data_IF_031130211145
#
_entry.id   IF_031130211145
#
_cell.length_a   1.000
_cell.length_b   1.000
_cell.length_c   1.000
_cell.angle_alpha   90.00
_cell.angle_beta   90.00
_cell.angle_gamma   90.00
#
_symmetry.space_group_name_H-M   'P 1'
#
loop_
_entity.id
_entity.type
_entity.pdbx_description
1 polymer ?
#
# COMPACT_ATOMS: atom_id res chain seq x y z
N UNK A 1 -62.32 36.85 -7.79
CA UNK A 1 -61.73 37.37 -6.61
C UNK A 1 -62.20 36.51 -5.04
N UNK A 2 -61.96 35.43 -4.49
CA UNK A 2 -60.13 35.26 -4.38
C UNK A 2 -60.07 33.59 -4.04
N UNK A 3 -59.48 32.76 -4.48
CA UNK A 3 -58.83 31.94 -4.19
C UNK A 3 -58.02 31.63 -3.83
N UNK A 4 -58.16 31.82 -2.27
CA UNK A 4 -56.54 31.88 -1.33
C UNK A 4 -55.93 30.03 -1.47
N UNK A 5 -55.53 30.05 -1.98
CA UNK A 5 -54.89 28.22 -2.09
C UNK A 5 -53.45 28.35 -0.90
N UNK A 6 -54.24 28.27 -0.01
CA UNK A 6 -53.31 28.34 1.37
C UNK A 6 -52.89 26.50 1.11
N UNK A 7 -51.81 26.09 0.80
CA UNK A 7 -51.18 24.91 0.70
C UNK A 7 -50.14 24.86 2.01
N UNK A 8 -51.38 24.76 2.92
CA UNK A 8 -50.83 24.23 4.49
C UNK A 8 -50.14 22.71 4.13
N UNK A 9 -49.27 22.83 3.78
CA UNK A 9 -47.92 21.91 4.20
C UNK A 9 -47.63 21.66 5.77
N UNK A 10 -47.99 20.87 6.25
CA UNK A 10 -47.89 20.46 7.17
C UNK A 10 -46.38 21.17 7.80
N UNK A 11 -45.79 21.55 8.84
CA UNK A 11 -44.47 22.24 9.13
C UNK A 11 -43.51 20.74 9.31
N UNK A 12 -42.40 20.67 9.08
CA UNK A 12 -41.76 19.52 8.86
C UNK A 12 -40.68 20.25 10.31
N UNK A 13 -41.53 19.32 10.85
CA UNK A 13 -40.79 19.62 12.36
C UNK A 13 -39.21 18.48 12.18
N UNK A 14 -38.21 19.89 12.04
CA UNK A 14 -36.67 19.26 12.33
C UNK A 14 -36.23 18.39 13.96
N UNK A 15 -36.93 17.35 14.11
CA UNK A 15 -36.17 16.25 15.41
C UNK A 15 -34.99 16.09 16.12
N UNK A 16 -34.06 16.48 14.70
CA UNK A 16 -32.76 16.80 15.31
C UNK A 16 -32.32 17.81 15.63
N UNK A 17 -32.73 18.25 17.10
CA UNK A 17 -31.94 19.35 17.14
C UNK A 17 -30.48 18.90 17.97
N UNK A 18 -29.29 18.17 17.41
CA UNK A 18 -28.67 17.46 17.58
C UNK A 18 -27.63 17.29 16.99
N UNK A 19 -26.53 18.03 16.74
CA UNK A 19 -24.73 18.10 16.38
C UNK A 19 -24.93 16.25 16.00
N UNK A 20 -25.57 16.17 14.41
CA UNK A 20 -24.93 15.13 13.50
C UNK A 20 -24.05 14.67 12.75
N UNK A 21 -23.13 14.81 13.50
CA UNK A 21 -21.71 14.29 13.42
C UNK A 21 -21.02 14.44 14.53
N UNK A 22 -19.97 13.36 15.19
CA UNK A 22 -19.00 13.48 15.39
C UNK A 22 -17.72 13.35 14.97
N UNK A 23 -17.60 14.79 14.04
CA UNK A 23 -16.21 14.96 13.63
C UNK A 23 -15.05 14.88 15.23
N UNK A 24 -14.52 13.77 15.24
CA UNK A 24 -13.74 13.20 16.06
C UNK A 24 -12.73 13.09 14.79
N UNK A 25 -11.84 14.86 15.29
CA UNK A 25 -10.87 15.61 14.36
C UNK A 25 -9.70 14.35 15.00
N UNK A 26 -9.21 14.14 14.23
CA UNK A 26 -7.83 13.39 14.46
C UNK A 26 -6.66 14.37 15.16
N UNK A 27 -6.67 14.32 16.60
CA UNK A 27 -5.73 15.52 16.80
C UNK A 27 -4.61 14.79 16.45
N UNK A 28 -4.05 15.17 15.08
CA UNK A 28 -3.13 15.21 14.77
C UNK A 28 -2.01 16.33 15.02
N UNK A 29 -1.37 16.34 16.42
CA UNK A 29 -0.37 17.33 16.95
C UNK A 29 0.50 17.55 16.17
N UNK A 30 0.79 18.73 16.28
CA UNK A 30 1.91 19.57 15.15
C UNK A 30 3.38 18.39 15.39
N UNK A 31 3.17 17.65 15.08
CA UNK A 31 4.66 16.94 15.00
C UNK A 31 5.37 15.98 13.87
N UNK A 32 6.57 16.96 13.83
CA UNK A 32 7.45 17.21 12.59
C UNK A 32 7.36 16.21 11.91
N UNK A 33 6.87 16.63 10.88
CA UNK A 33 6.99 15.31 9.69
C UNK A 33 8.02 14.96 9.84
N UNK A 34 8.46 13.54 9.77
CA UNK A 34 9.85 12.85 10.32
C UNK A 34 10.10 12.49 8.74
N UNK A 35 11.45 13.21 8.34
CA UNK A 35 12.33 13.60 7.61
C UNK A 35 12.34 12.77 6.52
N UNK A 36 12.81 12.35 5.02
CA UNK A 36 13.09 11.27 4.35
C UNK A 36 14.52 12.17 3.35
N UNK A 37 15.32 11.03 3.28
CA UNK A 37 16.62 11.35 2.50
C UNK A 37 16.83 9.99 1.32
N UNK A 38 17.11 10.67 -0.05
CA UNK A 38 17.16 9.95 -1.01
C UNK A 38 18.71 9.19 -0.64
N UNK A 39 18.75 7.70 -0.37
CA UNK A 39 19.55 6.93 0.24
C UNK A 39 20.00 6.29 -0.85
N UNK A 40 21.71 5.80 -0.70
CA UNK A 40 21.89 4.61 -1.96
C UNK A 40 21.68 3.45 -1.66
N UNK A 41 21.48 2.14 -2.01
CA UNK A 41 21.17 1.07 -1.35
C UNK A 41 21.70 -0.55 -2.26
N UNK A 42 22.24 -1.16 -1.65
CA UNK A 42 23.00 -2.14 -2.47
C UNK A 42 21.89 -3.39 -2.37
N UNK A 43 21.37 -4.31 -3.69
CA UNK A 43 20.52 -5.30 -3.25
C UNK A 43 21.29 -6.50 -3.20
N UNK A 44 21.40 -7.01 -2.21
CA UNK A 44 22.25 -8.22 -2.13
C UNK A 44 21.79 -9.48 -2.84
N UNK A 45 20.37 -9.57 -3.23
CA UNK A 45 19.94 -10.10 -4.32
C UNK A 45 20.28 -10.52 -5.80
N UNK A 46 20.81 -9.30 -5.96
CA UNK A 46 21.18 -9.35 -7.01
C UNK A 46 23.20 -9.62 -6.96
N UNK A 47 23.37 -10.22 -8.57
CA UNK A 47 25.06 -10.81 -8.47
C UNK A 47 25.86 -9.40 -9.05
N UNK A 48 24.83 -8.38 -10.00
CA UNK A 48 25.98 -7.58 -10.40
C UNK A 48 26.01 -6.07 -9.43
N UNK A 49 26.35 -6.23 -8.48
CA UNK A 49 26.32 -4.55 -7.47
C UNK A 49 25.84 -3.36 -8.04
N UNK A 50 25.09 -3.61 -8.43
CA UNK A 50 24.71 -2.54 -9.03
C UNK A 50 23.42 -1.69 -7.67
N UNK A 51 24.29 -0.21 -7.48
CA UNK A 51 23.47 0.60 -6.34
C UNK A 51 22.29 1.43 -6.83
N UNK A 52 21.38 0.57 -6.31
CA UNK A 52 20.14 1.50 -6.60
C UNK A 52 19.53 2.95 -5.43
N UNK A 53 18.73 3.79 -5.68
CA UNK A 53 18.43 4.74 -4.63
C UNK A 53 16.93 4.94 -4.39
N UNK A 54 16.22 5.05 -3.07
CA UNK A 54 14.99 5.01 -2.57
C UNK A 54 15.23 5.86 -1.22
N UNK A 55 13.67 6.85 -1.60
CA UNK A 55 13.44 7.31 0.10
C UNK A 55 13.47 6.93 1.32
N UNK A 56 14.19 6.66 2.18
CA UNK A 56 14.46 6.06 3.05
C UNK A 56 14.66 7.18 4.42
N UNK A 57 13.43 6.95 5.66
CA UNK A 57 13.38 7.91 6.51
C UNK A 57 14.87 8.18 7.02
N UNK A 58 15.25 9.30 7.51
CA UNK A 58 16.23 9.62 8.81
C UNK A 58 16.61 8.62 10.11
N UNK A 59 15.51 8.48 10.74
CA UNK A 59 15.41 7.39 12.08
C UNK A 59 15.93 6.04 11.41
N UNK A 60 15.76 5.17 10.55
CA UNK A 60 16.42 4.23 9.70
C UNK A 60 17.78 3.82 9.20
N UNK A 61 18.49 4.88 9.15
CA UNK A 61 20.23 4.71 9.13
C UNK A 61 20.52 3.99 9.83
N UNK A 62 21.46 2.62 8.83
CA UNK A 62 22.27 1.93 9.79
C UNK A 62 21.46 0.51 9.49
N UNK A 63 20.21 -0.08 9.11
CA UNK A 63 19.47 -1.39 9.41
C UNK A 63 19.55 -1.55 7.39
N UNK A 64 19.90 -3.06 7.57
CA UNK A 64 20.14 -4.06 6.20
C UNK A 64 18.78 -3.52 5.47
N UNK A 65 18.44 -3.83 4.45
CA UNK A 65 17.76 -3.53 3.34
C UNK A 65 16.30 -4.80 3.58
N UNK A 66 15.18 -4.28 4.20
CA UNK A 66 14.61 -4.99 4.61
C UNK A 66 13.97 -6.23 3.72
N UNK A 67 14.14 -5.97 2.36
CA UNK A 67 13.58 -6.76 1.72
C UNK A 67 14.59 -7.93 1.11
N UNK A 68 15.44 -7.75 1.60
CA UNK A 68 16.73 -8.52 1.33
C UNK A 68 16.07 -9.93 2.27
N UNK A 69 15.49 -9.91 2.96
CA UNK A 69 15.39 -10.92 3.80
C UNK A 69 13.95 -12.08 2.82
N UNK A 70 13.49 -11.04 1.88
CA UNK A 70 12.33 -12.25 0.71
C UNK A 70 13.34 -12.71 -0.23
N UNK A 71 14.57 -12.66 -0.31
CA UNK A 71 15.16 -13.49 -1.06
C UNK A 71 15.40 -14.70 -1.71
N UNK A 72 14.03 -15.36 -1.67
CA UNK A 72 13.72 -16.83 -2.03
C UNK A 72 14.41 -17.20 -3.00
N UNK A 73 15.44 -18.05 -3.38
CA UNK A 73 16.14 -18.57 -4.32
C UNK A 73 15.34 -20.15 -4.63
N UNK A 74 14.55 -20.06 -6.03
CA UNK A 74 13.92 -21.52 -6.29
C UNK A 74 15.23 -22.29 -7.02
N UNK A 75 15.28 -23.36 -6.28
CA UNK A 75 15.63 -24.51 -7.17
C UNK A 75 15.31 -24.81 -8.55
N UNK A 76 16.25 -24.33 -9.49
CA UNK A 76 15.15 -24.95 -11.06
C UNK A 76 15.99 -26.40 -10.73
N UNK A 77 14.86 -27.40 -11.18
CA UNK A 77 15.17 -28.54 -11.22
C UNK A 77 16.23 -28.74 -12.52
N UNK A 78 17.25 -29.60 -12.27
CA UNK A 78 18.01 -29.70 -13.42
C UNK A 78 17.73 -31.44 -13.95
N UNK A 79 17.31 -31.29 -15.03
CA UNK A 79 16.51 -32.87 -15.62
C UNK A 79 17.94 -33.05 -16.92
N UNK A 80 18.36 -34.75 -16.43
CA UNK A 80 19.67 -35.22 -17.44
C UNK A 80 18.66 -35.30 -19.03
N UNK A 81 18.95 -35.48 -20.08
CA UNK A 81 18.77 -35.45 -21.78
C UNK A 81 17.95 -37.03 -21.25
N UNK A 82 18.09 -37.95 -20.83
CA UNK A 82 17.50 -39.16 -20.52
C UNK A 82 16.13 -39.24 -19.71
N UNK A 83 16.06 -38.41 -18.60
CA UNK A 83 15.02 -38.37 -17.97
C UNK A 83 13.85 -37.70 -18.67
N UNK A 84 14.10 -36.17 -19.45
CA UNK A 84 13.42 -35.55 -20.54
C UNK A 84 12.94 -36.14 -21.39
N UNK A 85 13.69 -37.16 -21.91
CA UNK A 85 12.94 -38.35 -22.89
C UNK A 85 12.03 -39.10 -22.54
N UNK A 86 11.97 -39.65 -21.20
CA UNK A 86 11.44 -40.46 -20.32
C UNK A 86 9.76 -39.96 -20.24
N UNK A 87 10.08 -39.10 -19.35
CA UNK A 87 8.81 -38.30 -18.61
C UNK A 87 8.56 -36.94 -19.16
N UNK A 88 9.21 -36.10 -20.00
CA UNK A 88 8.65 -34.83 -20.35
C UNK A 88 8.37 -34.75 -21.45
N UNK A 89 9.02 -35.48 -22.84
CA UNK A 89 8.68 -35.53 -23.86
C UNK A 89 6.73 -35.54 -24.09
N UNK A 90 5.90 -34.43 -24.39
CA UNK A 90 4.65 -34.63 -24.76
C UNK A 90 4.56 -35.30 -26.40
N UNK A 91 4.13 -36.44 -26.76
CA UNK A 91 3.92 -36.92 -27.93
C UNK A 91 2.93 -36.21 -28.90
N UNK A 92 3.74 -35.09 -29.97
CA UNK A 92 2.55 -34.03 -30.72
C UNK A 92 2.87 -35.51 -32.44
#
# INVERSE_FOLDING_TARGET
>A
LLYNDKKDVPPVIETETGPTYKLQKARLGMRRVRPWVWAPFTNPARTDNVSFSHWRRVADEGKEYPFAKFNKKIEIPKYTDIEYKEHLVSET
#
